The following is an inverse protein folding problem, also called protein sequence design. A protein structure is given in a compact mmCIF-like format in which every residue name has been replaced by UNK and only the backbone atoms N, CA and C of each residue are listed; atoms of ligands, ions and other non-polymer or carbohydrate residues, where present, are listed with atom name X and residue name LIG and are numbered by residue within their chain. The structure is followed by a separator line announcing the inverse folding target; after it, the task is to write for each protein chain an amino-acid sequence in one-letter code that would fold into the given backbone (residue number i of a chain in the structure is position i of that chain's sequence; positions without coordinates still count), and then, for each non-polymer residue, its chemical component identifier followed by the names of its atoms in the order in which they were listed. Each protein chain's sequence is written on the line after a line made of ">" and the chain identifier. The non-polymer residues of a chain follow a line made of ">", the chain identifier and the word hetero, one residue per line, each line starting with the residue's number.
data_IF_676159220942
#
_entry.id   IF_676159220942
#
_cell.length_a   1.000
_cell.length_b   1.000
_cell.length_c   1.000
_cell.angle_alpha   90.00
_cell.angle_beta   90.00
_cell.angle_gamma   90.00
#
_symmetry.space_group_name_H-M   'P 1'
#
loop_
_entity.id
_entity.type
_entity.pdbx_description
1 polymer ?
#
# COMPACT_ATOMS: atom_id res chain seq x y z
N UNK A 1 18.84 -20.31 -19.66
CA UNK A 1 20.27 -19.66 -19.07
C UNK A 1 20.17 -18.88 -18.09
N UNK A 2 20.96 -19.66 -16.96
CA UNK A 2 21.57 -19.50 -15.57
C UNK A 2 21.86 -18.04 -15.49
N UNK A 3 21.84 -16.89 -15.46
CA UNK A 3 22.89 -15.96 -15.62
C UNK A 3 23.61 -16.10 -13.86
N UNK A 4 24.14 -17.09 -13.52
CA UNK A 4 24.79 -17.12 -12.03
C UNK A 4 25.60 -15.65 -11.79
N UNK A 5 25.30 -14.53 -11.19
CA UNK A 5 25.99 -13.74 -10.68
C UNK A 5 27.05 -14.16 -9.54
N UNK A 6 28.04 -13.98 -10.18
CA UNK A 6 29.42 -13.59 -9.65
C UNK A 6 29.34 -13.03 -8.49
N UNK A 7 28.83 -12.82 -7.39
CA UNK A 7 28.83 -12.47 -5.98
C UNK A 7 30.02 -12.97 -5.84
N UNK A 8 30.95 -11.59 -4.72
CA UNK A 8 31.89 -11.98 -3.88
C UNK A 8 31.46 -12.64 -2.48
N UNK A 9 32.48 -13.33 -1.97
CA UNK A 9 32.09 -14.10 -0.45
C UNK A 9 31.45 -12.98 0.63
N UNK A 10 32.03 -11.55 0.44
CA UNK A 10 31.18 -10.49 1.01
C UNK A 10 29.69 -10.33 0.38
N UNK A 11 29.88 -9.91 -0.72
CA UNK A 11 28.21 -10.18 -0.98
C UNK A 11 26.99 -11.46 -0.74
N UNK A 12 27.60 -12.40 -1.09
CA UNK A 12 27.09 -13.86 -0.89
C UNK A 12 26.27 -13.59 0.70
N UNK A 13 27.91 -13.54 1.62
CA UNK A 13 26.99 -13.34 2.77
C UNK A 13 26.01 -12.41 3.12
N UNK A 14 25.98 -11.15 2.95
CA UNK A 14 25.39 -10.01 2.47
C UNK A 14 23.94 -10.53 2.51
N UNK A 15 23.68 -10.83 0.88
CA UNK A 15 22.34 -11.75 0.60
C UNK A 15 21.77 -12.62 1.49
N UNK A 16 22.34 -13.54 2.02
CA UNK A 16 22.00 -14.74 2.75
C UNK A 16 22.06 -14.50 4.06
N UNK A 17 22.36 -13.14 4.64
CA UNK A 17 21.91 -12.53 6.19
C UNK A 17 20.78 -12.08 6.39
N UNK A 18 19.92 -12.81 7.43
CA UNK A 18 18.82 -12.03 7.94
C UNK A 18 18.93 -10.15 7.92
N UNK A 19 17.68 -9.30 7.27
CA UNK A 19 17.59 -7.67 7.29
C UNK A 19 16.62 -7.50 8.43
N UNK A 20 17.06 -6.45 8.99
CA UNK A 20 16.41 -5.95 9.99
C UNK A 20 16.39 -4.26 9.71
N UNK A 21 14.43 -3.72 9.65
CA UNK A 21 14.68 -2.62 9.80
C UNK A 21 14.14 -1.99 10.63
N UNK A 22 14.59 -1.05 11.19
CA UNK A 22 13.85 -0.20 12.63
C UNK A 22 12.56 0.66 11.85
N UNK A 23 11.61 -0.05 12.15
CA UNK A 23 10.81 0.68 11.68
C UNK A 23 9.80 1.54 12.65
N UNK A 24 9.22 2.72 11.84
CA UNK A 24 8.27 4.10 12.90
C UNK A 24 7.31 4.20 11.93
N UNK A 25 6.10 4.15 12.58
CA UNK A 25 4.54 4.37 12.55
C UNK A 25 4.43 5.79 12.95
N UNK A 26 3.89 6.78 11.92
CA UNK A 26 3.69 8.26 12.46
C UNK A 26 2.13 8.10 12.16
N UNK A 27 1.33 8.53 12.83
CA UNK A 27 -0.33 8.60 12.75
C UNK A 27 -0.83 9.69 12.71
N UNK A 28 -1.53 10.47 11.58
CA UNK A 28 -2.08 11.55 11.22
C UNK A 28 -3.45 11.88 12.37
N UNK A 29 -3.81 13.45 13.01
CA UNK A 29 -4.65 13.86 13.48
C UNK A 29 -6.20 13.39 13.09
N UNK A 30 -6.22 13.19 11.76
CA UNK A 30 -7.39 12.64 10.69
C UNK A 30 -7.76 11.37 10.83
N UNK A 31 -6.51 10.49 11.05
CA UNK A 31 -6.86 8.79 11.34
C UNK A 31 -7.24 8.89 13.01
N UNK A 32 -6.64 9.81 13.57
CA UNK A 32 -7.16 10.15 15.10
C UNK A 32 -8.47 10.07 15.46
N UNK A 33 -9.19 11.16 14.67
CA UNK A 33 -10.24 11.46 14.91
C UNK A 33 -11.15 10.66 14.10
N UNK A 34 -10.46 9.42 13.15
CA UNK A 34 -11.33 8.51 12.21
C UNK A 34 -12.02 7.27 13.10
N UNK A 35 -10.70 7.02 14.25
CA UNK A 35 -10.82 5.87 15.21
C UNK A 35 -11.53 6.33 16.76
N UNK A 36 -12.52 7.27 16.49
CA UNK A 36 -12.98 7.73 17.93
C UNK A 36 -12.49 8.06 18.71
N UNK A 37 -11.07 8.64 18.55
CA UNK A 37 -9.80 9.00 19.64
C UNK A 37 -9.16 8.28 20.54
N UNK A 38 -9.55 6.96 19.93
CA UNK A 38 -8.89 5.89 20.42
C UNK A 38 -7.64 5.41 20.35
N UNK A 39 -6.93 5.90 20.74
CA UNK A 39 -4.99 5.76 20.57
C UNK A 39 -4.72 4.32 20.43
N UNK A 40 -5.90 3.20 21.56
CA UNK A 40 -5.38 1.96 21.82
C UNK A 40 -6.21 1.12 20.42
N UNK A 41 -7.17 1.56 19.84
CA UNK A 41 -7.74 0.50 18.81
C UNK A 41 -6.85 1.06 17.75
N UNK A 42 -6.06 2.06 17.42
CA UNK A 42 -5.14 2.90 16.31
C UNK A 42 -3.48 1.90 16.37
N UNK A 43 -3.30 1.43 17.64
CA UNK A 43 -2.39 1.05 17.70
C UNK A 43 -2.57 -0.53 17.81
N UNK A 44 -3.24 -1.25 18.30
CA UNK A 44 -4.26 -2.68 17.51
C UNK A 44 -4.44 -2.74 15.90
N UNK A 45 -5.02 -1.76 15.12
CA UNK A 45 -4.73 -1.72 13.64
C UNK A 45 -3.11 -1.67 13.11
N UNK A 46 -2.31 -1.14 13.91
CA UNK A 46 -1.36 -0.56 13.73
C UNK A 46 0.25 -2.10 13.63
N UNK A 47 -0.71 -2.78 14.96
CA UNK A 47 0.10 -4.51 15.11
C UNK A 47 -0.41 -5.22 14.12
N UNK A 48 -1.39 -5.39 14.18
CA UNK A 48 -1.88 -6.44 12.79
C UNK A 48 -1.56 -6.43 11.91
N UNK A 49 -1.59 -4.86 11.14
CA UNK A 49 -0.86 -4.64 9.66
C UNK A 49 0.46 -5.29 9.65
N UNK A 50 1.51 -4.33 10.69
CA UNK A 50 2.33 -4.73 10.75
C UNK A 50 3.05 -6.44 10.63
N UNK A 51 2.61 -6.94 11.82
CA UNK A 51 2.44 -8.50 11.83
C UNK A 51 2.37 -9.07 10.46
N UNK A 52 1.19 -8.81 9.71
CA UNK A 52 0.76 -9.19 8.16
C UNK A 52 2.18 -8.79 7.20
N UNK A 53 2.34 -7.37 7.26
CA UNK A 53 3.64 -7.30 6.77
C UNK A 53 4.95 -7.75 6.80
N UNK A 54 5.28 -8.08 7.99
CA UNK A 54 6.45 -9.32 8.78
C UNK A 54 6.08 -10.01 7.74
N UNK A 55 4.98 -11.04 7.76
CA UNK A 55 4.90 -12.20 7.11
C UNK A 55 4.84 -12.46 5.37
N UNK A 56 4.63 -11.23 4.81
CA UNK A 56 5.47 -11.00 3.89
C UNK A 56 6.90 -10.37 3.07
N UNK A 57 7.40 -10.30 3.86
CA UNK A 57 8.61 -9.60 4.18
C UNK A 57 9.69 -10.97 4.61
N UNK A 58 9.20 -12.06 4.71
CA UNK A 58 9.75 -13.21 4.93
C UNK A 58 10.50 -13.92 3.76
N UNK A 59 9.91 -13.31 2.85
CA UNK A 59 10.55 -13.91 1.31
C UNK A 59 11.76 -13.37 0.75
N UNK A 60 11.69 -12.28 1.12
CA UNK A 60 13.02 -10.85 1.13
C UNK A 60 14.21 -10.98 2.34
N UNK A 61 13.88 -12.06 3.13
CA UNK A 61 14.60 -11.93 4.45
C UNK A 61 14.64 -11.05 4.95
N UNK A 62 13.56 -10.20 5.34
CA UNK A 62 13.80 -8.89 6.04
C UNK A 62 12.75 -8.92 6.96
N UNK A 63 12.94 -8.63 8.49
CA UNK A 63 11.92 -8.43 9.55
C UNK A 63 12.06 -7.22 10.17
N UNK A 64 10.64 -6.61 10.09
CA UNK A 64 10.23 -5.38 10.51
C UNK A 64 10.53 -5.20 11.90
N UNK A 65 11.14 -4.64 12.79
CA UNK A 65 11.22 -4.20 13.78
C UNK A 65 10.40 -2.87 14.51
N UNK A 66 9.23 -2.88 15.15
CA UNK A 66 8.37 -2.08 15.07
C UNK A 66 8.94 -1.03 16.51
N UNK A 67 9.64 -0.14 15.87
CA UNK A 67 10.70 0.74 17.17
C UNK A 67 10.19 1.90 17.74
N UNK A 68 8.51 2.30 17.11
CA UNK A 68 7.75 3.46 17.56
C UNK A 68 6.42 4.12 17.02
N UNK A 69 5.68 4.06 17.31
CA UNK A 69 4.40 4.60 17.05
C UNK A 69 3.96 5.87 17.60
N UNK A 70 3.86 7.13 16.72
CA UNK A 70 3.52 8.53 17.40
C UNK A 70 2.13 8.72 16.80
N UNK A 71 1.29 8.99 17.31
CA UNK A 71 -0.10 9.21 17.08
C UNK A 71 -0.19 10.95 17.15
N UNK A 72 -0.39 11.58 16.32
CA UNK A 72 -0.47 13.14 16.14
C UNK A 72 -1.98 13.33 17.32
N UNK A 73 -2.47 13.32 18.50
CA UNK A 73 -3.57 13.47 19.06
C UNK A 73 -3.68 14.89 19.31
N UNK A 74 -2.90 15.63 19.19
CA UNK A 74 -3.11 17.49 19.47
C UNK A 74 -2.51 18.20 18.40
N UNK A 75 -3.16 17.62 17.24
CA UNK A 75 -2.68 18.18 15.85
C UNK A 75 -1.73 17.37 15.19
N UNK A 76 -1.76 18.04 13.83
CA UNK A 76 -0.85 17.03 12.75
C UNK A 76 0.75 17.94 12.75
N UNK A 77 1.63 17.64 12.96
CA UNK A 77 3.07 17.53 13.20
C UNK A 77 3.71 18.45 11.82
N UNK A 78 3.20 18.07 10.63
CA UNK A 78 3.23 18.59 9.78
C UNK A 78 2.00 18.91 8.73
N UNK A 79 1.85 19.62 7.43
CA UNK A 79 0.25 20.28 6.95
C UNK A 79 0.41 18.95 5.80
N UNK A 80 -0.68 17.98 5.93
CA UNK A 80 -0.88 16.67 5.65
C UNK A 80 -1.96 17.23 4.71
N UNK A 81 -1.96 16.88 3.30
CA UNK A 81 -2.31 17.51 2.15
C UNK A 81 -2.82 16.57 0.95
N UNK A 82 -3.90 16.32 0.37
CA UNK A 82 -4.17 15.91 -0.68
C UNK A 82 -3.10 15.49 -1.88
N UNK A 83 -2.85 16.20 -1.97
CA UNK A 83 -1.07 15.95 -2.79
C UNK A 83 -0.07 15.25 -2.28
N UNK A 84 -0.19 14.33 -2.85
CA UNK A 84 0.83 12.91 -1.85
C UNK A 84 2.30 13.91 -2.31
N UNK A 85 2.77 14.50 -3.21
CA UNK A 85 4.27 15.18 -3.58
C UNK A 85 4.23 15.94 -2.50
N UNK A 86 3.12 16.70 -2.11
CA UNK A 86 3.59 17.68 -0.49
C UNK A 86 3.70 17.09 0.43
N UNK A 87 2.78 16.17 1.03
CA UNK A 87 2.34 15.71 2.36
C UNK A 87 3.91 14.68 2.52
N UNK A 88 4.46 13.75 0.98
CA UNK A 88 5.54 13.09 1.24
C UNK A 88 6.99 13.65 1.42
N UNK A 89 7.38 15.14 0.93
CA UNK A 89 7.87 15.84 1.35
C UNK A 89 7.76 17.09 2.94
N UNK A 90 7.01 17.19 3.23
CA UNK A 90 6.59 17.86 4.54
C UNK A 90 7.04 16.46 5.56
N UNK A 91 6.44 15.11 4.95
CA UNK A 91 6.95 14.06 6.07
C UNK A 91 8.41 13.64 6.14
N UNK A 92 9.24 13.84 4.90
CA UNK A 92 10.64 13.80 4.75
C UNK A 92 10.85 14.19 5.85
N UNK A 93 10.77 15.86 5.29
CA UNK A 93 11.49 16.82 6.10
C UNK A 93 11.39 16.88 7.89
N UNK A 94 10.21 16.35 8.15
CA UNK A 94 10.16 16.04 9.81
C UNK A 94 10.67 15.05 9.91
N UNK A 95 10.67 13.55 9.24
CA UNK A 95 11.96 12.46 9.85
C UNK A 95 12.64 13.13 10.15
N UNK A 96 13.70 13.81 9.16
CA UNK A 96 15.06 14.22 9.09
C UNK A 96 15.30 15.31 10.12
N UNK A 97 14.32 16.26 10.49
CA UNK A 97 14.82 17.30 11.54
C UNK A 97 13.75 17.23 13.03
N UNK A 98 13.01 16.35 13.22
CA UNK A 98 12.50 16.33 14.61
C UNK A 98 12.57 14.54 14.76
N UNK A 99 11.82 13.74 14.41
CA UNK A 99 11.63 12.43 14.34
C UNK A 99 13.24 11.58 14.50
N UNK A 100 14.25 11.60 13.59
CA UNK A 100 15.12 11.13 13.98
C UNK A 100 16.39 11.80 15.00
N UNK A 101 16.30 12.95 15.36
CA UNK A 101 16.89 13.64 16.56
C UNK A 101 16.92 12.71 17.89
N UNK A 102 15.54 12.28 17.72
CA UNK A 102 15.19 12.09 19.23
C UNK A 102 14.54 10.06 19.08
N UNK A 103 14.45 9.71 18.35
CA UNK A 103 13.79 8.43 18.13
C UNK A 103 14.70 8.08 16.35
N UNK A 104 16.10 6.60 17.00
CA UNK A 104 16.88 6.67 15.46
C UNK A 104 15.25 5.37 14.62
N UNK A 105 15.35 5.38 13.56
CA UNK A 105 14.82 4.27 12.72
C UNK A 105 15.61 4.66 11.23
N UNK A 106 14.78 3.27 10.60
CA UNK A 106 15.92 2.78 9.06
C UNK A 106 14.98 3.63 8.72
N UNK A 107 13.37 3.54 8.83
CA UNK A 107 12.10 3.93 7.90
C UNK A 107 10.98 4.28 8.40
N UNK A 108 10.59 5.19 8.33
CA UNK A 108 9.19 6.06 8.53
C UNK A 108 8.14 5.85 7.71
N UNK A 109 6.59 4.84 8.38
CA UNK A 109 5.62 5.21 7.26
C UNK A 109 4.80 6.35 8.05
N UNK A 110 4.14 7.07 7.58
CA UNK A 110 2.68 7.65 7.71
C UNK A 110 1.27 6.91 7.71
N UNK A 111 0.59 6.75 8.24
CA UNK A 111 -0.61 6.74 7.97
C UNK A 111 -1.57 7.86 8.55
N UNK A 112 -2.24 8.04 6.95
CA UNK A 112 -3.13 8.70 7.70
C UNK A 112 -4.84 9.16 6.69
N UNK A 113 -5.97 9.37 8.09
CA UNK A 113 -6.74 9.51 7.50
C UNK A 113 -7.32 10.31 6.63
N UNK A 114 -6.33 10.81 5.40
CA UNK A 114 -6.68 11.78 4.10
C UNK A 114 -6.95 11.12 3.24
N UNK A 115 -8.10 11.47 2.22
CA UNK A 115 -7.83 10.86 0.44
C UNK A 115 -7.22 11.56 -0.09
N UNK A 116 -6.27 11.08 -0.84
CA UNK A 116 -5.11 11.46 -0.99
C UNK A 116 -6.14 12.12 -3.05
N UNK A 117 -5.04 12.88 -3.84
CA UNK A 117 -6.06 13.57 -4.74
C UNK A 117 -5.53 12.12 -5.79
N UNK A 118 -6.28 12.33 -7.07
CA UNK A 118 -6.63 10.85 -8.38
C UNK A 118 -7.00 9.71 -7.37
N UNK A 119 -6.52 8.72 -7.63
CA UNK A 119 -6.40 7.61 -7.02
C UNK A 119 -5.64 6.63 -6.54
N UNK A 120 -4.52 7.84 -5.74
CA UNK A 120 -3.45 7.31 -4.76
C UNK A 120 -3.89 7.02 -3.33
N UNK A 121 -3.27 5.51 -3.18
CA UNK A 121 -3.56 4.87 -1.64
C UNK A 121 -2.14 4.99 -0.89
N UNK A 122 -1.13 5.24 -0.94
CA UNK A 122 0.08 5.31 -1.17
C UNK A 122 1.45 6.00 -2.18
N UNK A 123 2.66 6.20 -1.21
CA UNK A 123 3.63 6.95 -2.05
C UNK A 123 4.89 7.05 -1.40
N UNK A 124 5.88 7.00 -2.05
CA UNK A 124 7.14 6.45 -1.57
C UNK A 124 8.25 6.82 -2.08
N UNK A 125 9.25 7.61 -1.79
CA UNK A 125 10.44 7.71 -2.50
C UNK A 125 11.07 6.40 -2.99
N UNK A 126 11.60 6.33 -3.97
CA UNK A 126 12.35 5.08 -4.24
C UNK A 126 13.68 4.58 -4.10
N UNK A 127 14.02 3.99 -3.93
CA UNK A 127 15.79 3.25 -3.64
C UNK A 127 16.29 4.32 -2.45
N UNK A 128 15.41 4.38 -1.30
CA UNK A 128 15.79 5.30 -0.24
C UNK A 128 15.69 4.77 1.22
N UNK A 129 15.45 3.73 1.40
CA UNK A 129 16.49 3.06 2.78
C UNK A 129 17.17 3.42 3.46
N UNK A 130 17.21 3.59 4.53
CA UNK A 130 18.39 4.14 5.49
C UNK A 130 18.94 5.62 5.01
N UNK A 131 18.49 6.01 3.97
CA UNK A 131 18.57 8.01 3.92
C UNK A 131 18.15 8.49 5.23
N UNK A 132 18.32 9.28 5.77
CA UNK A 132 18.35 10.17 6.56
C UNK A 132 17.03 11.04 5.97
N UNK A 133 16.60 11.19 5.26
CA UNK A 133 15.93 12.37 4.97
C UNK A 133 14.15 11.56 4.11
N UNK A 134 14.87 10.69 2.91
CA UNK A 134 14.30 10.08 2.31
C UNK A 134 13.21 8.62 2.34
N UNK A 135 13.72 8.32 3.37
CA UNK A 135 13.49 6.65 3.46
C UNK A 135 11.95 6.75 4.65
N UNK A 136 11.09 7.18 4.12
CA UNK A 136 9.77 7.19 4.03
C UNK A 136 8.66 6.39 3.24
N UNK A 137 7.68 6.40 3.58
CA UNK A 137 6.40 6.50 2.82
C UNK A 137 5.07 7.12 3.17
N UNK A 138 4.17 7.45 2.56
CA UNK A 138 2.81 7.79 2.94
C UNK A 138 1.55 6.74 2.38
N UNK A 139 0.80 6.63 3.36
CA UNK A 139 -0.28 5.53 3.47
C UNK A 139 -1.43 6.13 3.67
N UNK A 140 -2.61 5.92 2.91
CA UNK A 140 -4.20 6.06 3.37
C UNK A 140 -4.21 4.89 4.20
N UNK A 141 -4.85 5.45 4.98
CA UNK A 141 -6.25 4.06 5.56
C UNK A 141 -6.96 3.97 5.09
N UNK A 142 -6.95 3.46 3.40
CA UNK A 142 -7.85 3.39 2.99
C UNK A 142 -9.20 1.82 3.03
N UNK A 143 -9.04 1.42 4.00
CA UNK A 143 -9.77 -0.18 3.85
C UNK A 143 -9.71 -0.44 5.45
N UNK A 144 -10.68 -1.10 5.98
CA UNK A 144 -10.34 -1.62 6.94
C UNK A 144 -10.21 -2.82 7.02
N UNK A 145 -9.79 -3.73 6.06
CA UNK A 145 -9.09 -5.05 5.42
C UNK A 145 -7.36 -5.18 5.95
N UNK A 146 -6.87 -5.47 7.15
CA UNK A 146 -5.36 -5.50 7.50
C UNK A 146 -5.07 -6.03 6.37
N UNK A 147 -4.93 -7.01 5.59
CA UNK A 147 -3.98 -7.51 4.23
C UNK A 147 -4.23 -7.00 3.53
N UNK A 148 -5.18 -5.82 3.21
CA UNK A 148 -5.34 -4.83 1.90
C UNK A 148 -4.14 -3.43 2.30
N UNK A 149 -4.34 -2.96 3.64
CA UNK A 149 -3.42 -2.20 4.24
C UNK A 149 -1.75 -2.36 4.38
N UNK A 150 -1.89 -3.94 5.08
CA UNK A 150 -0.76 -4.35 4.76
C UNK A 150 0.30 -4.25 2.99
N UNK A 151 -0.50 -4.88 2.18
CA UNK A 151 -0.19 -4.90 0.98
C UNK A 151 0.10 -3.55 0.51
N UNK A 152 -0.54 -2.66 1.02
CA UNK A 152 0.12 -1.05 0.48
C UNK A 152 1.29 -0.45 1.29
N UNK A 153 1.54 -0.80 2.53
CA UNK A 153 2.33 -0.36 3.23
C UNK A 153 3.82 -1.33 2.73
N UNK A 154 3.46 -2.75 2.27
CA UNK A 154 4.54 -3.41 1.31
C UNK A 154 4.91 -3.00 0.64
N UNK A 155 3.78 -2.23 -0.89
CA UNK A 155 4.45 -2.18 -1.70
C UNK A 155 5.22 -0.61 -1.88
N UNK A 156 4.56 0.10 -1.07
CA UNK A 156 5.48 1.73 -0.61
C UNK A 156 6.93 1.08 0.00
N UNK A 157 7.26 0.11 0.98
CA UNK A 157 8.27 0.03 1.42
C UNK A 157 9.23 -0.79 0.14
N UNK A 158 8.40 -1.59 -0.72
CA UNK A 158 9.05 -2.03 -1.75
C UNK A 158 9.54 -0.85 -2.59
N UNK A 159 9.13 0.13 -2.66
CA UNK A 159 9.79 1.55 -3.16
C UNK A 159 10.78 1.92 -2.95
N UNK A 160 10.66 1.91 -1.37
CA UNK A 160 12.04 2.50 -0.57
C UNK A 160 12.92 1.44 -0.48
N UNK A 161 12.73 -0.21 -1.08
CA UNK A 161 14.17 -1.10 -1.20
C UNK A 161 14.32 -1.11 -2.50
N UNK A 162 13.56 0.11 -3.28
CA UNK A 162 14.06 -0.03 -4.80
C UNK A 162 13.68 -1.01 -5.70
N UNK A 163 12.66 -1.39 -5.18
CA UNK A 163 11.86 -2.38 -6.35
C UNK A 163 10.99 -1.23 -6.99
N UNK A 164 10.87 -1.32 -8.12
CA UNK A 164 9.46 -1.10 -9.35
C UNK A 164 8.71 -1.40 -9.52
N UNK A 165 7.27 -1.16 -10.02
CA UNK A 165 6.42 -1.43 -10.61
C UNK A 165 6.43 -2.99 -11.18
N UNK A 166 5.58 -3.93 -11.06
CA UNK A 166 5.23 -5.13 -11.85
C UNK A 166 5.37 -4.61 -13.36
N UNK A 167 5.92 -5.25 -14.51
CA UNK A 167 5.97 -5.36 -15.87
C UNK A 167 5.65 -6.27 -16.50
N UNK A 168 4.78 -5.95 -17.68
CA UNK A 168 4.62 -7.33 -18.52
C UNK A 168 5.53 -8.52 -18.52
N UNK A 169 5.20 -9.75 -17.50
CA UNK A 169 5.94 -11.11 -17.91
C UNK A 169 6.20 -11.47 -16.32
N UNK A 170 5.83 -10.29 -15.00
CA UNK A 170 6.12 -10.42 -13.70
C UNK A 170 4.52 -11.36 -13.50
N UNK A 171 4.84 -12.55 -12.75
CA UNK A 171 3.82 -13.69 -12.73
C UNK A 171 4.04 -13.94 -10.61
N UNK A 172 2.72 -13.72 -10.32
CA UNK A 172 2.22 -14.26 -9.04
C UNK A 172 1.08 -15.16 -8.82
N UNK A 173 1.32 -16.25 -9.00
CA UNK A 173 -0.12 -16.87 -9.17
C UNK A 173 -0.43 -17.65 -7.60
N UNK A 174 -1.68 -17.43 -7.59
CA UNK A 174 -2.84 -17.08 -8.43
C UNK A 174 -3.21 -15.29 -8.11
N UNK A 175 -2.74 -14.42 -7.58
CA UNK A 175 -2.89 -13.07 -7.01
C UNK A 175 -2.45 -12.58 -7.35
N UNK A 176 -2.59 -11.08 -8.08
CA UNK A 176 -1.42 -9.87 -8.09
C UNK A 176 -0.25 -9.64 -7.30
N UNK A 177 1.00 -9.46 -7.66
CA UNK A 177 2.54 -9.19 -6.80
C UNK A 177 1.93 -8.18 -6.15
N UNK A 178 2.55 -8.20 -4.67
CA UNK A 178 2.54 -6.35 -4.05
C UNK A 178 2.81 -5.40 -5.15
N UNK A 179 3.84 -5.66 -6.17
CA UNK A 179 4.31 -4.66 -6.43
C UNK A 179 3.56 -3.97 -7.78
N UNK A 180 2.02 -4.55 -7.81
CA UNK A 180 0.96 -4.31 -8.95
C UNK A 180 0.91 -2.50 -8.27
N UNK A 181 0.87 -2.01 -9.78
CA UNK A 181 0.49 -0.61 -9.88
C UNK A 181 -1.12 0.01 -9.37
N UNK A 182 -1.79 -0.92 -9.35
CA UNK A 182 -3.02 -0.94 -9.34
C UNK A 182 -3.84 -1.74 -8.51
N UNK A 183 -3.50 -1.48 -6.84
CA UNK A 183 -4.07 -2.33 -6.12
C UNK A 183 -5.20 -2.12 -5.62
N UNK A 184 -6.34 -1.15 -6.07
CA UNK A 184 -7.23 -0.70 -5.49
C UNK A 184 -8.46 -1.30 -7.15
N UNK A 185 -7.99 -1.92 -7.81
CA UNK A 185 -8.86 -2.35 -8.68
C UNK A 185 -8.92 -4.00 -9.00
N UNK A 186 -8.08 -4.68 -7.99
CA UNK A 186 -8.35 -6.03 -7.66
C UNK A 186 -9.67 -6.52 -7.53
N UNK A 187 -10.27 -5.65 -6.98
CA UNK A 187 -11.98 -6.26 -6.84
C UNK A 187 -12.58 -5.71 -8.08
N UNK A 188 -11.69 -5.18 -8.76
CA UNK A 188 -12.56 -5.00 -10.02
C UNK A 188 -12.47 -5.80 -11.07
N UNK A 189 -11.52 -6.41 -10.58
CA UNK A 189 -10.48 -7.65 -11.98
C UNK A 189 -11.33 -8.44 -13.15
N UNK A 190 -10.94 -9.30 -13.69
CA UNK A 190 -11.49 -10.15 -14.58
C UNK A 190 -11.21 -12.03 -13.61
N UNK A 191 -12.78 -12.24 -13.49
CA UNK A 191 -12.90 -13.44 -12.91
C UNK A 191 -13.09 -14.15 -14.11
N UNK A 192 -12.54 -15.38 -14.10
CA UNK A 192 -12.37 -16.73 -14.74
C UNK A 192 -12.72 -17.88 -14.26
N UNK A 193 -13.67 -18.67 -14.72
CA UNK A 193 -14.31 -19.83 -14.42
C UNK A 193 -13.88 -21.26 -15.43
N UNK A 194 -13.15 -22.33 -14.85
CA UNK A 194 -12.81 -23.17 -15.50
C UNK A 194 -13.60 -24.04 -15.20
N UNK A 195 -14.48 -24.60 -16.10
CA UNK A 195 -15.24 -25.79 -16.40
C UNK A 195 -14.50 -26.79 -15.43
N UNK A 196 -14.02 -27.28 -14.32
CA UNK A 196 -13.98 -28.53 -13.87
C UNK A 196 -14.53 -29.32 -12.85
N UNK A 197 -14.55 -30.70 -12.27
CA UNK A 197 -15.45 -31.12 -11.04
C UNK A 197 -15.74 -30.22 -9.42
N UNK A 198 -14.76 -29.36 -9.87
CA UNK A 198 -14.54 -29.00 -8.58
C UNK A 198 -14.77 -27.16 -8.77
N UNK A 199 -15.31 -26.47 -8.12
CA UNK A 199 -15.82 -24.78 -8.07
C UNK A 199 -14.59 -24.05 -7.79
N UNK A 200 -13.79 -24.29 -8.07
CA UNK A 200 -11.99 -23.35 -8.21
C UNK A 200 -12.33 -22.41 -9.00
N UNK A 201 -12.76 -20.94 -8.00
CA UNK A 201 -12.38 -20.01 -9.34
C UNK A 201 -10.75 -19.69 -9.18
N UNK A 202 -10.23 -19.58 -10.47
CA UNK A 202 -8.96 -19.68 -10.81
C UNK A 202 -8.69 -18.24 -11.56
N UNK A 203 -7.45 -17.22 -11.41
CA UNK A 203 -7.40 -16.10 -12.23
C UNK A 203 -6.54 -16.60 -13.24
N UNK A 204 -6.88 -16.39 -14.66
CA UNK A 204 -5.59 -16.84 -15.85
C UNK A 204 -5.95 -15.05 -16.49
N UNK A 205 -4.80 -14.47 -16.86
CA UNK A 205 -4.56 -13.33 -18.06
C UNK A 205 -4.25 -13.88 -19.15
N UNK A 206 -4.98 -13.64 -20.56
CA UNK A 206 -5.08 -13.81 -21.70
C UNK A 206 -5.57 -12.38 -22.32
N UNK A 207 -4.24 -11.84 -23.36
CA UNK A 207 -4.70 -10.67 -24.07
C UNK A 207 -5.70 -10.83 -25.25
N UNK A 208 -6.12 -12.22 -25.72
CA UNK A 208 -6.71 -12.08 -26.84
C UNK A 208 -8.05 -12.80 -26.83
N UNK A 209 -8.77 -12.84 -25.45
CA UNK A 209 -9.75 -13.00 -25.01
C UNK A 209 -11.16 -12.29 -24.82
N UNK A 210 -12.32 -12.58 -25.17
CA UNK A 210 -13.59 -11.57 -25.57
C UNK A 210 -13.91 -11.61 -23.54
N UNK A 211 -14.13 -9.91 -23.58
CA UNK A 211 -14.19 -9.80 -22.38
C UNK A 211 -15.48 -10.17 -21.58
N UNK A 212 -15.61 -11.53 -21.02
CA UNK A 212 -16.58 -12.33 -20.66
C UNK A 212 -16.71 -12.47 -19.20
N UNK A 213 -15.23 -11.96 -18.44
CA UNK A 213 -15.02 -12.74 -17.31
C UNK A 213 -14.90 -10.82 -16.66
N UNK A 214 -15.14 -9.74 -16.53
CA UNK A 214 -15.02 -8.66 -15.70
C UNK A 214 -16.13 -8.48 -15.06
N UNK A 215 -15.65 -8.07 -13.91
CA UNK A 215 -16.41 -7.69 -12.60
C UNK A 215 -16.98 -6.34 -13.23
N UNK A 216 -18.89 -7.00 -13.31
CA UNK A 216 -20.16 -5.62 -13.73
C UNK A 216 -19.73 -4.45 -13.06
N UNK A 217 -19.99 -3.48 -13.96
CA UNK A 217 -19.85 -2.16 -13.86
C UNK A 217 -21.06 -1.66 -12.36
N UNK A 218 -20.81 -0.78 -11.90
CA UNK A 218 -21.39 -0.69 -10.78
C UNK A 218 -21.30 -1.69 -9.45
N UNK A 219 -20.48 -2.83 -9.53
CA UNK A 219 -20.04 -3.58 -8.66
C UNK A 219 -19.68 -2.91 -7.16
N UNK A 220 -19.72 -2.88 -5.95
CA UNK A 220 -19.07 -2.61 -5.13
C UNK A 220 -17.55 -3.44 -4.71
N UNK A 221 -16.69 -2.08 -4.48
CA UNK A 221 -15.32 -2.39 -4.58
C UNK A 221 -14.52 -1.90 -3.33
N UNK A 222 -15.64 -0.75 -2.86
CA UNK A 222 -15.41 -0.45 -1.58
C UNK A 222 -16.23 0.81 -1.41
N UNK A 223 -15.98 1.36 0.53
CA UNK A 223 -17.17 2.10 0.52
C UNK A 223 -17.11 3.54 -0.10
N UNK A 224 -18.18 3.72 -0.53
CA UNK A 224 -18.56 4.92 -1.47
C UNK A 224 -18.36 4.67 -2.64
N UNK A 225 -17.57 3.38 -3.22
CA UNK A 225 -17.07 2.93 -4.33
C UNK A 225 -17.70 2.14 -5.29
N UNK A 226 -17.49 1.81 -6.47
CA UNK A 226 -18.02 0.53 -7.29
C UNK A 226 -17.05 0.59 -8.80
N UNK A 227 -16.83 -0.56 -9.17
CA UNK A 227 -16.15 -0.90 -10.37
C UNK A 227 -16.94 0.03 -11.55
N UNK A 228 -16.07 0.07 -12.47
CA UNK A 228 -16.12 1.02 -13.73
C UNK A 228 -14.78 0.82 -14.67
N UNK A 229 -15.13 0.09 -15.59
CA UNK A 229 -14.08 -0.03 -16.81
C UNK A 229 -12.65 -0.97 -16.29
N UNK A 230 -13.06 -1.87 -15.21
CA UNK A 230 -12.00 -2.72 -14.75
C UNK A 230 -11.28 -1.63 -13.80
N UNK A 231 -11.54 -0.25 -12.79
CA UNK A 231 -10.97 0.36 -11.97
C UNK A 231 -12.54 0.66 -10.52
N UNK A 232 -11.83 0.43 -9.48
CA UNK A 232 -12.41 0.91 -8.72
C UNK A 232 -12.46 1.92 -8.25
N UNK A 233 -13.80 3.43 -8.46
CA UNK A 233 -13.90 4.12 -8.63
C UNK A 233 -14.92 5.13 -7.75
N UNK A 234 -14.79 6.11 -7.46
CA UNK A 234 -15.92 6.67 -6.45
C UNK A 234 -17.11 6.78 -6.93
N UNK A 235 -18.51 6.15 -6.50
CA UNK A 235 -19.93 6.64 -7.39
C UNK A 235 -20.29 7.65 -7.41
N UNK A 236 -19.94 8.63 -6.94
CA UNK A 236 -19.48 10.50 -6.83
C UNK A 236 -19.23 10.60 -8.61
N UNK A 237 -17.93 9.64 -9.00
CA UNK A 237 -17.29 9.77 -10.51
C UNK A 237 -17.82 9.60 -11.52
N UNK A 238 -18.84 8.15 -10.99
CA UNK A 238 -19.71 6.97 -11.99
C UNK A 238 -20.79 8.47 -12.66
N UNK A 239 -21.65 8.19 -11.47
CA UNK A 239 -22.95 8.68 -11.53
C UNK A 239 -23.50 10.24 -11.75
N UNK A 240 -21.90 11.01 -11.40
CA UNK A 240 -22.10 12.88 -11.58
C UNK A 240 -22.87 13.26 -13.11
N UNK A 241 -22.44 12.07 -14.06
CA UNK A 241 -22.93 12.60 -15.50
C UNK A 241 -24.55 12.70 -15.83
N UNK A 242 -25.42 12.41 -14.79
CA UNK A 242 -26.98 12.50 -14.93
C UNK A 242 -27.17 13.46 -14.08
N UNK A 243 -26.58 14.90 -13.81
CA UNK A 243 -27.52 16.15 -13.75
C UNK A 243 -28.97 16.05 -14.76
N UNK A 244 -30.03 15.25 -14.59
CA UNK A 244 -31.15 14.93 -15.22
C UNK A 244 -32.28 13.47 -14.81
N UNK A 245 -32.44 13.95 -13.25
CA UNK A 245 -33.56 13.25 -13.14
C UNK A 245 -34.21 14.41 -12.50
N UNK A 246 -35.87 15.17 -13.49
CA UNK A 246 -36.55 15.55 -12.04
C UNK A 246 -37.70 14.60 -11.95
N UNK A 247 -37.89 14.89 -10.68
CA UNK A 247 -38.40 14.30 -9.84
C UNK A 247 -39.92 15.42 -10.19
N UNK A 248 -41.15 14.17 -10.76
CA UNK A 248 -42.27 14.49 -10.77
C UNK A 248 -43.12 12.95 -9.66
#
# INVERSE_FOLDING_TARGET
>A
MNSQLNLTPEQDRYWQAKKYIEFFVAVDNRMYLKYERNSASIKTRIYEIINTLNMMMRSLRIHLALVGIEIWNNGDKINVQESKDATLKSFETWRETDLLPRKGNDNAQLLTGIDFSEDTIGYATMSSLCNSKNSVAIIQDHTRETSFMANTMAHELGHNLGIRHDTFGCNCSPNKCIMTSHLKDVKCGRLYCRHGNEWECQMDYFPETPDVGLVAPGTKCGDGMVCSNGRCVHVQRVYRSTTGFSII
#
